data_IF_975423914642
#
_entry.id   IF_975423914642
#
_cell.length_a   1.000
_cell.length_b   1.000
_cell.length_c   1.000
_cell.angle_alpha   90.00
_cell.angle_beta   90.00
_cell.angle_gamma   90.00
#
_symmetry.space_group_name_H-M   'P 1'
#
loop_
_entity.id
_entity.type
_entity.pdbx_description
1 polymer ?
#
# COMPACT_ATOMS: atom_id res chain seq x y z
N UNK A 1 -11.67 -7.38 6.66
CA UNK A 1 -11.23 -8.08 5.65
C UNK A 1 -11.68 -9.31 5.50
N UNK A 2 -12.34 -9.95 4.23
CA UNK A 2 -12.99 -11.07 3.70
C UNK A 2 -11.74 -11.69 2.87
N UNK A 3 -11.09 -11.22 1.92
CA UNK A 3 -10.38 -11.70 0.78
C UNK A 3 -9.09 -10.33 0.79
N UNK A 4 -7.89 -11.02 0.75
CA UNK A 4 -6.78 -9.86 0.05
C UNK A 4 -5.62 -11.08 -0.36
N UNK A 5 -5.43 -10.44 -1.82
CA UNK A 5 -4.48 -11.42 -2.21
C UNK A 5 -4.03 -10.31 -3.13
N UNK A 6 -1.96 -10.45 -3.15
CA UNK A 6 -1.33 -9.92 -4.21
C UNK A 6 -0.14 -10.61 -5.09
N UNK A 7 -0.25 -10.69 -6.36
CA UNK A 7 0.28 -11.17 -7.18
C UNK A 7 1.54 -10.84 -7.95
N UNK A 8 2.65 -11.41 -8.19
CA UNK A 8 3.33 -12.31 -7.46
C UNK A 8 3.80 -12.60 -6.11
N UNK A 9 4.17 -13.32 -5.93
CA UNK A 9 5.01 -13.61 -4.70
C UNK A 9 6.37 -14.54 -4.73
N UNK A 10 7.07 -13.60 -4.90
CA UNK A 10 7.78 -12.40 -4.14
C UNK A 10 7.40 -11.42 -5.15
N UNK A 11 6.69 -9.84 -4.57
CA UNK A 11 6.65 -8.69 -5.70
C UNK A 11 8.15 -8.28 -6.31
N UNK A 12 7.99 -7.71 -7.82
CA UNK A 12 9.04 -7.63 -8.59
C UNK A 12 8.75 -6.09 -8.32
N UNK A 13 9.83 -5.01 -8.34
CA UNK A 13 9.89 -3.56 -8.27
C UNK A 13 10.77 -3.37 -9.39
N UNK A 14 11.35 -2.51 -10.23
CA UNK A 14 9.79 -2.06 -11.18
C UNK A 14 9.05 -3.38 -11.73
N UNK A 15 7.52 -3.51 -11.83
CA UNK A 15 6.88 -3.86 -12.51
C UNK A 15 5.44 -3.91 -12.17
N UNK A 16 4.61 -5.28 -12.64
CA UNK A 16 3.14 -5.22 -12.47
C UNK A 16 3.21 -5.94 -11.14
N UNK A 17 1.92 -5.37 -10.47
CA UNK A 17 1.68 -6.27 -9.44
C UNK A 17 -0.26 -6.51 -9.57
N UNK A 18 -0.85 -7.74 -9.10
CA UNK A 18 -2.21 -7.78 -9.18
C UNK A 18 -2.81 -7.57 -7.94
N UNK A 19 -3.95 -7.04 -7.41
CA UNK A 19 -4.27 -7.27 -6.15
C UNK A 19 -5.58 -7.65 -6.25
N UNK A 20 -6.25 -8.63 -5.55
CA UNK A 20 -7.53 -8.49 -5.44
C UNK A 20 -8.30 -8.57 -3.95
N UNK A 21 -9.15 -7.82 -3.77
CA UNK A 21 -9.56 -7.13 -2.29
C UNK A 21 -11.15 -7.39 -2.30
N UNK A 22 -11.59 -8.04 -1.28
CA UNK A 22 -13.23 -8.18 -0.41
C UNK A 22 -12.62 -7.49 0.89
N UNK A 23 -13.67 -6.70 1.14
CA UNK A 23 -13.57 -5.94 2.59
C UNK A 23 -15.37 -5.17 2.52
N UNK A 24 -15.25 -4.77 4.02
CA UNK A 24 -16.63 -4.01 4.06
C UNK A 24 -15.79 -2.51 5.39
N UNK A 25 -15.85 -1.36 4.92
CA UNK A 25 -16.21 -0.61 6.34
C UNK A 25 -17.42 -0.26 6.95
N UNK A 26 -17.32 -0.73 8.00
CA UNK A 26 -18.33 -0.10 8.62
C UNK A 26 -18.57 0.63 9.38
N UNK A 27 -17.65 2.02 9.49
CA UNK A 27 -17.85 3.04 10.01
C UNK A 27 -17.30 3.91 9.27
N UNK A 28 -17.80 5.15 9.49
CA UNK A 28 -17.12 6.41 8.38
C UNK A 28 -15.37 6.63 8.68
N UNK A 29 -14.79 6.65 7.84
CA UNK A 29 -13.50 7.05 8.29
C UNK A 29 -13.49 8.45 7.92
N UNK A 30 -13.36 9.07 8.53
CA UNK A 30 -13.06 10.60 8.47
C UNK A 30 -11.68 10.73 9.00
N UNK A 31 -11.56 12.18 8.76
CA UNK A 31 -9.88 12.54 8.93
C UNK A 31 -9.32 12.67 10.50
N UNK A 32 -9.81 12.16 11.49
CA UNK A 32 -9.84 12.31 12.77
C UNK A 32 -9.62 10.63 13.19
N UNK A 33 -8.86 10.06 11.58
CA UNK A 33 -8.49 8.77 12.48
C UNK A 33 -6.79 8.52 12.02
N UNK A 34 -6.22 7.66 13.42
CA UNK A 34 -5.16 7.44 13.28
C UNK A 34 -4.56 6.08 12.83
N UNK A 35 -3.35 5.78 12.42
CA UNK A 35 -2.65 4.75 11.73
C UNK A 35 -1.48 4.35 11.95
N UNK A 36 -1.27 3.58 12.82
CA UNK A 36 0.26 2.71 13.34
C UNK A 36 0.41 2.10 12.27
N UNK A 37 1.43 1.50 11.65
CA UNK A 37 2.06 0.84 10.84
C UNK A 37 3.23 0.29 11.77
N UNK A 38 3.26 -0.80 11.85
CA UNK A 38 4.88 -1.58 12.01
C UNK A 38 5.45 -2.44 10.91
N UNK A 39 6.63 -1.98 10.16
CA UNK A 39 7.12 -2.81 9.20
C UNK A 39 8.23 -3.00 9.70
N UNK A 40 8.39 -4.18 9.65
CA UNK A 40 9.39 -5.01 9.73
C UNK A 40 9.84 -5.82 8.69
N UNK A 41 11.52 -6.16 8.88
CA UNK A 41 12.51 -6.50 7.76
C UNK A 41 13.22 -7.96 7.80
N UNK A 42 13.07 -9.07 7.88
CA UNK A 42 13.58 -10.05 8.04
C UNK A 42 15.32 -9.96 7.75
N UNK A 43 16.16 -10.03 8.80
CA UNK A 43 17.48 -9.86 8.25
C UNK A 43 17.99 -11.20 9.37
N UNK A 44 19.01 -11.91 8.17
CA UNK A 44 19.74 -12.98 8.94
C UNK A 44 18.72 -13.83 10.18
N UNK A 45 17.26 -14.27 10.03
CA UNK A 45 16.26 -15.16 10.49
C UNK A 45 15.64 -13.95 11.97
N UNK A 46 15.85 -13.24 11.85
CA UNK A 46 15.53 -11.93 12.72
C UNK A 46 14.89 -11.34 12.28
N UNK A 47 13.29 -11.04 12.67
CA UNK A 47 12.55 -9.56 12.03
C UNK A 47 13.10 -8.24 12.69
N UNK A 48 13.55 -7.48 12.37
CA UNK A 48 14.21 -6.02 12.51
C UNK A 48 13.16 -4.97 12.07
N UNK A 49 12.63 -4.03 13.16
CA UNK A 49 11.73 -2.84 13.03
C UNK A 49 12.57 -1.51 11.95
N UNK A 50 12.05 -1.28 11.07
CA UNK A 50 12.57 -0.44 10.17
C UNK A 50 12.03 1.03 10.70
N UNK A 51 12.86 2.14 10.66
CA UNK A 51 12.49 3.21 11.40
C UNK A 51 11.59 3.94 10.46
N UNK A 52 10.92 5.13 11.08
CA UNK A 52 10.26 6.08 10.41
C UNK A 52 10.98 7.19 9.46
N UNK A 53 11.23 6.52 8.31
CA UNK A 53 11.88 7.89 7.65
C UNK A 53 11.02 8.61 6.36
N UNK A 54 10.66 9.51 6.33
CA UNK A 54 10.15 10.41 5.40
C UNK A 54 8.78 9.51 4.58
N UNK A 55 8.14 9.07 5.87
CA UNK A 55 6.38 8.51 5.72
C UNK A 55 6.41 6.66 5.62
N UNK A 56 7.76 6.16 5.29
CA UNK A 56 8.04 5.02 5.13
C UNK A 56 8.82 4.42 6.15
N UNK A 57 8.47 3.14 6.88
CA UNK A 57 8.86 2.83 8.06
C UNK A 57 7.47 1.98 8.92
N UNK A 58 8.47 1.97 10.36
CA UNK A 58 7.55 1.72 11.51
C UNK A 58 7.09 3.10 12.06
N UNK A 59 6.26 3.81 11.49
CA UNK A 59 5.29 4.73 11.33
C UNK A 59 3.90 5.24 12.44
N UNK A 60 3.57 6.11 13.25
CA UNK A 60 2.37 6.79 13.44
C UNK A 60 1.95 7.80 12.37
N UNK A 61 0.32 8.08 11.92
CA UNK A 61 0.32 8.68 11.20
C UNK A 61 -1.03 9.12 11.85
N UNK A 62 -0.94 10.76 12.37
CA UNK A 62 -2.46 11.08 13.29
C UNK A 62 -3.57 11.47 11.67
N UNK A 63 -3.20 11.81 10.88
CA UNK A 63 -3.74 11.56 9.46
C UNK A 63 -4.00 10.85 8.30
N UNK A 64 -3.96 9.62 8.19
CA UNK A 64 -3.99 9.25 6.74
C UNK A 64 -4.64 9.38 5.39
N UNK A 65 -5.52 10.23 6.09
CA UNK A 65 -6.23 10.60 4.56
C UNK A 65 -5.65 11.54 4.04
N UNK A 66 -4.07 12.71 4.14
CA UNK A 66 -3.33 13.22 4.17
C UNK A 66 -3.10 12.92 2.51
N UNK A 67 -2.49 11.32 3.16
CA UNK A 67 -2.02 10.25 1.49
C UNK A 67 -2.54 10.58 0.03
N UNK A 68 -4.12 10.53 0.74
CA UNK A 68 -5.46 10.29 -0.46
C UNK A 68 -5.47 11.93 -1.04
N UNK A 69 -5.22 13.03 -0.74
CA UNK A 69 -5.10 14.12 -0.81
C UNK A 69 -4.64 14.51 -2.27
N UNK A 70 -3.54 14.40 -2.97
CA UNK A 70 -2.99 13.75 -3.98
C UNK A 70 -3.78 13.41 -5.13
N UNK A 71 -5.05 12.89 -4.65
CA UNK A 71 -6.42 12.56 -5.35
C UNK A 71 -7.21 13.74 -6.17
N UNK A 72 -7.54 14.79 -5.16
CA UNK A 72 -7.90 15.76 -5.49
C UNK A 72 -8.13 16.67 -6.30
N UNK A 73 -7.01 16.87 -6.93
CA UNK A 73 -5.96 17.23 -8.07
C UNK A 73 -6.62 16.87 -9.62
N UNK A 74 -6.06 17.56 -10.66
CA UNK A 74 -5.86 17.06 -11.87
C UNK A 74 -6.18 15.99 -12.05
N UNK A 75 -4.94 15.38 -11.23
CA UNK A 75 -4.72 13.27 -11.35
C UNK A 75 -5.71 12.77 -11.11
N UNK A 76 -6.77 13.37 -10.65
CA UNK A 76 -8.00 12.47 -10.36
C UNK A 76 -7.63 10.90 -9.30
N UNK A 77 -9.05 10.68 -9.40
CA UNK A 77 -9.04 8.60 -8.93
C UNK A 77 -8.41 8.04 -9.58
N UNK A 78 -7.16 7.47 -8.75
CA UNK A 78 -6.46 6.01 -10.14
C UNK A 78 -7.97 5.03 -10.84
N UNK A 79 -7.38 5.39 -12.23
CA UNK A 79 -8.67 4.03 -12.91
C UNK A 79 -8.84 3.43 -12.72
N UNK A 80 -8.03 2.44 -11.77
CA UNK A 80 -8.02 0.96 -11.04
C UNK A 80 -8.93 1.22 -9.99
N UNK A 81 -9.36 1.80 -9.45
CA UNK A 81 -10.14 2.27 -8.61
C UNK A 81 -11.66 2.69 -9.01
N UNK A 82 -11.58 3.82 -9.52
CA UNK A 82 -12.66 4.49 -10.17
C UNK A 82 -13.73 3.66 -11.23
N UNK A 83 -13.30 2.75 -12.05
CA UNK A 83 -13.74 1.68 -12.90
C UNK A 83 -14.53 0.52 -11.85
N UNK A 84 -13.93 0.33 -10.28
CA UNK A 84 -14.99 -0.56 -9.21
C UNK A 84 -15.69 0.22 -8.48
N UNK A 85 -16.10 1.67 -8.91
CA UNK A 85 -17.02 2.68 -8.16
C UNK A 85 -16.61 2.43 -6.63
N UNK A 86 -14.65 2.58 -6.27
CA UNK A 86 -14.06 2.75 -4.98
C UNK A 86 -13.38 4.39 -5.12
N UNK A 87 -13.88 4.63 -3.70
CA UNK A 87 -13.52 6.04 -3.22
C UNK A 87 -11.83 6.15 -2.89
N UNK A 88 -11.28 7.28 -3.93
CA UNK A 88 -9.97 7.57 -3.27
C UNK A 88 -9.64 8.95 -2.45
N UNK A 89 -10.63 9.31 -2.58
CA UNK A 89 -10.75 10.48 -1.34
C UNK A 89 -11.15 10.46 0.24
N UNK A 90 -11.01 11.06 1.05
CA UNK A 90 -11.72 10.88 1.96
C UNK A 90 -13.05 12.40 2.05
N UNK A 91 -13.64 11.72 3.39
CA UNK A 91 -14.61 10.90 4.08
C UNK A 91 -14.56 9.59 3.40
N UNK A 92 -14.45 8.14 3.63
CA UNK A 92 -15.10 6.71 3.38
C UNK A 92 -16.13 6.77 4.17
N UNK A 93 -17.50 6.17 3.50
CA UNK A 93 -18.44 6.22 4.48
C UNK A 93 -18.31 4.59 4.03
N UNK A 94 -19.28 4.41 5.24
CA UNK A 94 -19.86 2.89 5.20
C UNK A 94 -20.21 2.02 4.27
N UNK A 95 -19.43 1.03 3.59
CA UNK A 95 -19.56 1.07 2.38
C UNK A 95 -19.11 -0.63 2.19
N UNK A 96 -19.59 -1.69 0.83
CA UNK A 96 -18.33 -2.90 0.50
C UNK A 96 -17.59 -2.22 0.07
N UNK A 97 -16.13 -2.59 -0.59
CA UNK A 97 -14.92 -2.74 -1.00
C UNK A 97 -14.75 -3.84 -2.01
N UNK A 98 -15.08 -3.83 -3.13
CA UNK A 98 -14.46 -4.95 -3.73
C UNK A 98 -13.84 -4.38 -5.05
N UNK A 99 -12.31 -5.27 -4.74
CA UNK A 99 -11.59 -4.66 -5.95
C UNK A 99 -11.58 -6.45 -6.56
N UNK A 100 -11.48 -6.84 -8.15
CA UNK A 100 -11.68 -7.92 -8.30
C UNK A 100 -9.77 -7.63 -8.72
N UNK A 101 -9.50 -8.75 -9.37
CA UNK A 101 -8.40 -9.18 -9.32
C UNK A 101 -7.34 -7.72 -10.64
N UNK A 102 -7.09 -6.69 -10.25
CA UNK A 102 -6.81 -5.33 -10.97
C UNK A 102 -5.57 -5.71 -10.66
N UNK A 103 -4.66 -5.09 -12.06
CA UNK A 103 -3.45 -4.65 -12.04
C UNK A 103 -3.45 -3.40 -12.19
N UNK A 104 -1.77 -3.23 -11.18
CA UNK A 104 -1.18 -2.07 -10.68
C UNK A 104 0.14 -1.93 -11.26
N UNK A 105 0.69 -1.24 -11.59
CA UNK A 105 1.88 -0.98 -12.48
C UNK A 105 3.13 0.11 -11.52
N UNK A 106 4.15 -0.40 -10.33
CA UNK A 106 4.89 0.02 -9.98
C UNK A 106 6.13 0.21 -10.43
N UNK A 107 6.16 1.35 -10.99
CA UNK A 107 7.03 2.10 -11.87
C UNK A 107 9.05 2.54 -11.44
N UNK A 108 8.84 2.80 -10.07
CA UNK A 108 10.00 2.75 -9.56
C UNK A 108 9.87 3.13 -7.80
N UNK A 109 11.01 2.82 -7.23
CA UNK A 109 11.11 3.09 -5.37
C UNK A 109 12.25 4.11 -5.51
N UNK A 110 11.87 5.06 -4.63
CA UNK A 110 13.78 5.45 -3.79
C UNK A 110 14.54 5.05 -4.19
N UNK A 111 15.69 5.45 -4.44
CA UNK A 111 16.67 5.27 -4.09
C UNK A 111 17.11 5.40 -2.73
N UNK A 112 16.59 6.04 -1.70
CA UNK A 112 16.60 6.05 0.23
C UNK A 112 16.07 4.73 0.27
N UNK A 113 15.10 4.07 -0.41
CA UNK A 113 14.55 2.73 0.53
C UNK A 113 15.32 1.29 -0.45
N UNK A 114 16.35 1.54 -0.86
CA UNK A 114 17.31 0.43 -1.48
C UNK A 114 17.78 -0.64 -0.95
N UNK A 115 17.91 -0.19 0.65
CA UNK A 115 18.29 -0.91 1.69
C UNK A 115 17.05 -2.24 2.27
N UNK A 116 15.78 -1.81 1.34
CA UNK A 116 14.51 -2.80 1.59
C UNK A 116 15.10 -3.62 0.58
N UNK A 117 15.37 -3.79 -0.58
CA UNK A 117 15.14 -4.38 -1.70
C UNK A 117 15.81 -6.22 -1.11
N UNK A 118 15.73 -7.26 -1.07
CA UNK A 118 15.89 -8.77 -1.53
C UNK A 118 17.15 -8.32 -2.47
N UNK A 119 18.58 -8.51 -1.59
CA UNK A 119 19.85 -8.90 -2.62
C UNK A 119 19.03 -10.39 -3.09
N UNK A 120 18.76 -10.19 -4.87
CA UNK A 120 18.61 -11.53 -5.43
C UNK A 120 20.05 -11.81 -5.68
N UNK A 121 20.31 -13.22 -5.00
CA UNK A 121 21.60 -14.04 -4.67
C UNK A 121 22.17 -13.69 -6.33
N UNK A 122 23.44 -13.39 -6.48
CA UNK A 122 23.60 -13.64 -7.84
C UNK A 122 24.20 -15.33 -7.42
N UNK A 123 23.99 -15.96 -8.45
CA UNK A 123 23.89 -17.38 -8.46
C UNK A 123 25.43 -17.89 -7.64
N UNK A 124 25.59 -17.54 -6.63
CA UNK A 124 26.56 -18.60 -5.42
C UNK A 124 26.82 -19.49 -6.23
N UNK A 125 27.70 -19.62 -7.24
CA UNK A 125 28.41 -20.82 -7.41
C UNK A 125 29.43 -20.82 -7.19
#
# INVERSE_FOLDING_TARGET
>A
VSKFDITPSPIKVPGNLRVNLDSKITHQLENAVTMDVVFEKELLGVYTKVVCVKSVGTCHYDDPCHFLNSFNGPKGCPKELAQNGLPCTCPFKAQAIKLPNTEFVVTSVSSAWSFLATVSKPNCK
#
